data_IF_191558290959
#
_entry.id   IF_191558290959
#
_cell.length_a   1.000
_cell.length_b   1.000
_cell.length_c   1.000
_cell.angle_alpha   90.00
_cell.angle_beta   90.00
_cell.angle_gamma   90.00
#
_symmetry.space_group_name_H-M   'P 1'
#
loop_
_entity.id
_entity.type
_entity.pdbx_description
1 polymer ?
#
# COMPACT_ATOMS: atom_id res chain seq x y z
N UNK A 1 15.03 4.68 0.58
CA UNK A 1 13.99 3.72 -0.32
C UNK A 1 13.64 2.49 -0.22
N UNK A 2 12.98 2.01 0.80
CA UNK A 2 12.32 0.52 1.67
C UNK A 2 11.13 0.59 1.32
N UNK A 3 10.33 -0.48 0.89
CA UNK A 3 9.02 -0.94 1.31
C UNK A 3 8.77 -0.98 2.53
N UNK A 4 7.40 -0.12 2.94
CA UNK A 4 6.75 -0.07 3.99
C UNK A 4 5.42 -0.77 3.57
N UNK A 5 5.38 -1.96 4.78
CA UNK A 5 4.31 -2.62 4.71
C UNK A 5 3.12 -1.91 5.94
N UNK A 6 1.81 -1.94 5.41
CA UNK A 6 0.85 -2.10 6.00
C UNK A 6 0.34 -2.53 6.95
N UNK A 7 0.34 -2.13 7.87
CA UNK A 7 -0.09 -3.29 9.50
C UNK A 7 -1.11 -4.18 9.03
N UNK A 8 -2.09 -4.46 8.61
CA UNK A 8 -3.19 -4.98 8.49
C UNK A 8 -3.12 -5.78 7.11
N UNK A 9 -3.68 -6.88 7.30
CA UNK A 9 -4.15 -7.84 6.31
C UNK A 9 -5.50 -7.74 6.30
N UNK A 10 -6.12 -8.06 4.77
CA UNK A 10 -7.70 -8.07 4.78
C UNK A 10 -7.89 -9.38 3.98
N UNK A 11 -9.23 -10.09 3.76
CA UNK A 11 -9.58 -10.96 3.26
C UNK A 11 -10.23 -10.77 2.21
N UNK A 12 -10.45 -9.62 1.79
CA UNK A 12 -11.02 -8.95 0.50
C UNK A 12 -9.92 -8.64 -0.35
N UNK A 13 -9.87 -8.83 -1.68
CA UNK A 13 -8.71 -8.14 -2.67
C UNK A 13 -9.60 -6.59 -2.49
N UNK A 14 -10.92 -6.35 -3.26
CA UNK A 14 -10.99 -5.48 -2.89
C UNK A 14 -11.18 -4.20 -2.01
N UNK A 15 -10.94 -4.45 -1.19
CA UNK A 15 -10.71 -3.67 0.56
C UNK A 15 -8.96 -3.42 0.30
N UNK A 16 -8.46 -4.41 -0.10
CA UNK A 16 -7.11 -3.64 -0.02
C UNK A 16 -6.33 -3.17 -1.37
N UNK A 17 -7.42 -3.05 -2.26
CA UNK A 17 -7.43 -2.20 -3.72
C UNK A 17 -7.90 -0.65 -3.25
N UNK A 18 -8.96 -0.76 -2.46
CA UNK A 18 -9.74 0.35 -1.53
C UNK A 18 -8.91 0.98 -0.69
N UNK A 19 -8.07 0.16 0.26
CA UNK A 19 -6.64 0.68 0.89
C UNK A 19 -5.54 1.41 0.17
N UNK A 20 -5.28 0.53 -0.61
CA UNK A 20 -3.87 0.89 -1.67
C UNK A 20 -4.63 2.21 -2.64
N UNK A 21 -5.43 2.68 -3.04
CA UNK A 21 -5.66 3.39 -3.61
C UNK A 21 -5.83 4.53 -2.27
N UNK A 22 -6.19 4.50 -1.07
CA UNK A 22 -6.48 5.68 0.13
C UNK A 22 -4.68 5.95 0.51
N UNK A 23 -3.75 5.14 0.87
CA UNK A 23 -2.33 5.27 0.10
C UNK A 23 -1.53 6.24 -0.88
N UNK A 24 -1.94 5.23 -2.13
CA UNK A 24 -1.49 6.41 -2.61
C UNK A 24 -1.74 8.30 -2.94
N UNK A 25 -2.99 8.40 -2.65
CA UNK A 25 -3.68 9.18 -2.85
C UNK A 25 -3.20 10.39 -1.39
N UNK A 26 -2.67 9.78 -0.47
CA UNK A 26 -2.22 10.16 0.69
C UNK A 26 -0.56 10.38 0.40
N UNK A 27 0.04 10.08 -0.19
CA UNK A 27 1.38 9.86 -0.99
C UNK A 27 1.39 11.08 -2.30
N UNK A 28 0.33 11.45 -2.25
CA UNK A 28 0.31 12.57 -3.85
C UNK A 28 0.36 13.59 -3.13
N UNK A 29 -0.80 13.68 -1.90
CA UNK A 29 -0.93 15.10 -1.02
C UNK A 29 0.04 15.48 -0.43
N UNK A 30 0.98 14.38 0.16
CA UNK A 30 2.36 14.62 0.58
C UNK A 30 4.01 15.65 -0.49
N UNK A 31 2.73 15.01 -1.73
CA UNK A 31 4.22 15.88 -3.03
C UNK A 31 4.79 14.77 -3.62
N UNK A 32 4.64 13.61 -3.62
CA UNK A 32 4.96 12.45 -4.27
C UNK A 32 4.52 12.43 -5.43
N UNK A 33 5.66 12.59 -6.33
CA UNK A 33 4.94 12.56 -8.04
C UNK A 33 5.02 11.27 -8.22
N UNK A 34 5.42 10.70 -7.90
CA UNK A 34 5.60 8.67 -8.67
C UNK A 34 5.17 7.77 -7.28
N UNK A 35 3.77 7.53 -6.81
CA UNK A 35 3.57 6.73 -5.05
C UNK A 35 3.45 5.09 -5.90
N UNK A 36 4.58 4.56 -5.14
CA UNK A 36 4.64 3.27 -5.55
C UNK A 36 4.15 2.48 -4.58
N UNK A 37 2.68 2.22 -4.85
CA UNK A 37 2.05 1.38 -3.77
C UNK A 37 1.54 0.06 -4.76
N UNK A 38 1.36 -1.11 -3.82
CA UNK A 38 1.30 -2.22 -4.36
C UNK A 38 0.32 -3.66 -3.57
N UNK A 39 -0.31 -3.95 -3.95
CA UNK A 39 -0.79 -5.18 -3.16
C UNK A 39 -0.01 -6.42 -3.42
N UNK A 40 0.22 -7.45 -2.09
CA UNK A 40 0.08 -8.76 -2.48
C UNK A 40 -0.67 -9.82 -1.42
N UNK A 41 -0.24 -10.88 -2.20
CA UNK A 41 -1.60 -11.99 -1.73
C UNK A 41 -0.42 -13.00 -0.65
N UNK A 42 -0.32 -12.49 0.32
CA UNK A 42 -0.07 -14.17 1.39
C UNK A 42 -0.31 -15.19 0.91
N UNK A 43 0.52 -16.30 1.50
CA UNK A 43 0.70 -17.48 1.23
C UNK A 43 -1.11 -18.10 1.89
N UNK A 44 -1.15 -17.27 2.98
CA UNK A 44 -2.55 -17.98 3.92
C UNK A 44 -3.90 -17.46 3.01
N UNK A 45 -3.69 -16.56 2.04
CA UNK A 45 -5.11 -16.06 1.48
C UNK A 45 -4.96 -14.62 1.93
N UNK A 46 -4.87 -13.91 2.68
CA UNK A 46 -5.09 -12.60 2.76
C UNK A 46 -4.06 -11.51 2.16
N UNK A 47 -4.69 -10.57 2.04
CA UNK A 47 -3.77 -9.31 0.98
C UNK A 47 -3.56 -8.06 1.83
N UNK A 48 -2.05 -7.85 1.92
CA UNK A 48 -1.82 -6.45 2.34
C UNK A 48 -1.08 -5.86 0.95
N UNK A 49 -0.96 -4.65 1.78
CA UNK A 49 -0.96 -3.47 1.08
C UNK A 49 0.72 -3.02 1.50
N UNK A 50 1.48 -2.25 0.24
CA UNK A 50 2.95 -2.14 0.80
C UNK A 50 3.19 -0.76 -0.13
N UNK A 51 3.75 0.65 0.51
CA UNK A 51 4.40 1.28 -0.26
C UNK A 51 6.08 1.65 -0.18
N UNK A 52 6.38 2.15 -0.97
CA UNK A 52 7.62 2.89 -0.92
C UNK A 52 7.40 4.28 -0.24
N UNK A 53 8.44 4.02 0.70
CA UNK A 53 9.00 5.10 2.12
C UNK A 53 9.65 6.45 1.36
N UNK A 54 9.57 7.50 0.63
CA UNK A 54 10.67 8.41 0.69
C UNK A 54 10.54 9.07 1.96
N UNK A 55 11.49 8.37 3.23
CA UNK A 55 11.77 9.55 4.24
C UNK A 55 13.11 9.73 3.92
N UNK A 56 13.49 10.95 4.04
CA UNK A 56 14.61 12.24 4.02
C UNK A 56 14.69 12.20 5.90
#
# INVERSE_FOLDING_TARGET
MSWVYEARLYDSRTVANYVAMCVRDDQVLRGQNHPLVQIYKTKKGNYGVRYLSQEN
#
